data_IF_592329615507
#
_entry.id   IF_592329615507
#
_cell.length_a   1.000
_cell.length_b   1.000
_cell.length_c   1.000
_cell.angle_alpha   90.00
_cell.angle_beta   90.00
_cell.angle_gamma   90.00
#
_symmetry.space_group_name_H-M   'P 1'
#
loop_
_entity.id
_entity.type
_entity.pdbx_description
1 polymer ?
#
# COMPACT_ATOMS: atom_id res chain seq x y z
N UNK A 1 -10.75 -54.59 -17.39
CA UNK A 1 -11.09 -56.51 -16.84
C UNK A 1 -10.92 -56.57 -15.27
N UNK A 2 -12.25 -57.08 -14.89
CA UNK A 2 -12.79 -57.46 -13.41
C UNK A 2 -11.77 -56.76 -12.46
N UNK A 3 -12.57 -56.33 -11.29
CA UNK A 3 -13.67 -56.69 -10.12
C UNK A 3 -12.41 -56.97 -8.85
N UNK A 4 -12.50 -56.77 -7.92
CA UNK A 4 -13.76 -56.07 -6.91
C UNK A 4 -13.39 -55.90 -5.55
N UNK A 5 -14.14 -54.92 -4.71
CA UNK A 5 -14.47 -55.10 -3.40
C UNK A 5 -13.41 -54.97 -2.12
N UNK A 6 -13.57 -54.73 -0.52
CA UNK A 6 -15.06 -53.94 -0.13
C UNK A 6 -14.16 -53.03 1.26
N UNK A 7 -15.25 -52.69 1.42
CA UNK A 7 -15.47 -52.84 3.29
C UNK A 7 -14.13 -51.52 4.21
N UNK A 8 -14.66 -51.08 5.00
CA UNK A 8 -15.63 -50.28 6.23
C UNK A 8 -15.37 -50.62 6.97
N UNK A 9 -15.29 -49.53 8.21
CA UNK A 9 -15.88 -49.71 9.39
C UNK A 9 -14.88 -49.59 10.71
N UNK A 10 -15.04 -48.98 12.07
CA UNK A 10 -14.80 -49.07 13.15
C UNK A 10 -13.17 -48.91 13.35
N UNK A 11 -13.08 -48.19 14.88
CA UNK A 11 -13.52 -48.25 16.16
C UNK A 11 -12.55 -46.74 17.02
N UNK A 12 -12.93 -46.09 17.57
CA UNK A 12 -13.79 -45.72 18.89
C UNK A 12 -13.00 -46.40 20.13
N UNK A 13 -13.35 -45.44 21.47
CA UNK A 13 -12.62 -45.52 22.76
C UNK A 13 -11.25 -45.31 23.14
N UNK A 14 -10.68 -44.48 24.21
CA UNK A 14 -11.82 -44.29 25.69
C UNK A 14 -11.00 -42.95 26.05
N UNK A 15 -11.81 -42.24 26.55
CA UNK A 15 -12.15 -42.00 28.04
C UNK A 15 -10.90 -41.97 28.77
N UNK A 16 -10.78 -40.94 30.12
CA UNK A 16 -11.52 -40.68 31.52
C UNK A 16 -10.86 -39.44 31.92
N UNK A 17 -11.09 -38.57 32.79
CA UNK A 17 -11.76 -38.37 34.56
C UNK A 17 -12.30 -37.30 34.54
N UNK A 18 -13.04 -37.62 35.76
CA UNK A 18 -14.33 -36.66 36.42
C UNK A 18 -13.43 -36.46 37.91
N UNK A 19 -13.90 -35.17 38.74
CA UNK A 19 -15.09 -34.19 38.04
C UNK A 19 -15.44 -33.82 39.82
N UNK A 20 -16.98 -33.04 39.38
CA UNK A 20 -17.66 -32.73 40.38
C UNK A 20 -17.55 -31.52 41.98
N UNK A 21 -18.19 -30.76 42.45
CA UNK A 21 -19.64 -30.27 42.88
C UNK A 21 -19.62 -29.35 43.27
N UNK A 22 -20.88 -28.38 42.93
CA UNK A 22 -21.97 -27.86 44.12
C UNK A 22 -21.29 -26.41 44.77
N UNK A 23 -22.41 -25.79 45.44
CA UNK A 23 -23.68 -24.67 45.04
C UNK A 23 -23.73 -23.54 45.80
N UNK A 24 -24.50 -22.43 45.31
CA UNK A 24 -25.34 -21.88 46.01
C UNK A 24 -24.95 -20.61 47.22
N UNK A 25 -25.55 -19.41 46.95
CA UNK A 25 -27.02 -18.93 47.82
C UNK A 25 -26.76 -17.46 48.06
N UNK A 26 -28.35 -17.12 47.45
CA UNK A 26 -29.11 -15.63 47.00
C UNK A 26 -28.50 -14.69 47.91
N UNK A 27 -28.53 -13.54 47.85
CA UNK A 27 -29.78 -12.28 47.30
C UNK A 27 -29.82 -11.09 48.36
N UNK A 28 -30.78 -10.21 48.83
CA UNK A 28 -30.72 -8.62 48.35
C UNK A 28 -31.40 -7.49 49.36
N UNK A 29 -31.24 -6.60 49.25
CA UNK A 29 -31.49 -5.15 49.80
C UNK A 29 -30.78 -4.35 50.82
N UNK A 30 -30.67 -2.65 50.77
CA UNK A 30 -32.26 -2.33 50.45
C UNK A 30 -31.69 -0.68 50.13
N UNK A 31 -32.07 0.40 49.68
CA UNK A 31 -32.44 1.39 49.73
C UNK A 31 -32.17 2.46 50.98
N UNK A 32 -31.64 3.95 50.30
CA UNK A 32 -32.20 5.11 50.94
C UNK A 32 -31.00 5.93 51.89
N UNK A 33 -30.89 7.36 50.76
CA UNK A 33 -31.23 8.36 51.00
C UNK A 33 -31.22 8.93 52.49
N UNK A 34 -30.90 10.68 52.22
CA UNK A 34 -30.62 11.59 53.00
C UNK A 34 -29.57 12.27 53.63
N UNK A 35 -28.49 13.49 52.51
CA UNK A 35 -28.80 15.00 52.54
C UNK A 35 -27.87 15.34 54.13
N UNK A 36 -27.35 16.13 53.44
CA UNK A 36 -27.27 17.83 53.76
C UNK A 36 -26.54 17.63 55.14
N UNK A 37 -25.13 18.84 55.31
CA UNK A 37 -25.07 20.21 55.95
C UNK A 37 -23.87 20.16 57.56
N UNK A 38 -22.99 20.38 57.75
CA UNK A 38 -22.92 21.50 57.69
C UNK A 38 -21.88 21.80 58.71
N UNK A 39 -20.23 22.27 58.02
CA UNK A 39 -19.24 23.48 58.43
C UNK A 39 -19.15 22.95 59.96
N UNK A 40 -17.58 23.36 60.69
CA UNK A 40 -16.74 24.54 59.86
C UNK A 40 -15.18 24.34 60.71
N UNK A 41 -14.10 25.06 60.20
CA UNK A 41 -12.84 25.24 61.19
C UNK A 41 -11.77 24.08 60.77
N UNK A 42 -10.44 24.47 60.49
CA UNK A 42 -9.82 25.44 60.42
C UNK A 42 -8.97 25.56 59.05
N UNK A 43 -8.17 26.64 59.51
CA UNK A 43 -7.02 26.95 58.16
C UNK A 43 -5.94 26.36 58.59
N UNK A 44 -5.16 26.21 57.45
CA UNK A 44 -3.57 27.16 56.90
C UNK A 44 -3.04 26.78 55.49
N UNK A 45 -3.12 27.54 54.11
CA UNK A 45 -1.78 28.05 53.74
C UNK A 45 -1.15 27.24 52.80
N UNK A 46 -1.22 26.89 51.33
CA UNK A 46 -0.41 26.25 50.76
C UNK A 46 -0.91 25.69 49.70
N UNK A 47 -0.19 26.96 48.60
CA UNK A 47 -0.25 26.89 46.93
C UNK A 47 0.28 25.17 46.58
N UNK A 48 -0.52 24.82 45.56
CA UNK A 48 0.01 23.92 44.27
C UNK A 48 -1.02 23.02 43.78
N UNK A 49 -1.87 23.34 42.55
CA UNK A 49 -2.88 22.62 41.88
C UNK A 49 -1.64 22.15 40.75
N UNK A 50 -1.32 20.97 40.39
CA UNK A 50 -0.80 19.74 39.36
C UNK A 50 -1.56 18.59 39.25
N UNK A 51 -2.09 18.51 38.10
CA UNK A 51 -2.64 17.83 37.24
C UNK A 51 -1.50 16.42 37.27
N UNK A 52 -1.90 15.69 38.06
CA UNK A 52 -1.48 13.92 37.57
C UNK A 52 -1.55 13.33 36.40
N UNK A 53 -0.96 13.56 35.40
CA UNK A 53 -0.97 13.27 34.12
C UNK A 53 -0.17 12.20 34.33
N UNK A 54 -0.76 10.61 33.98
CA UNK A 54 -0.18 9.01 34.27
C UNK A 54 0.87 9.43 32.87
N UNK A 55 2.71 9.94 33.18
CA UNK A 55 3.55 9.67 32.38
C UNK A 55 3.77 8.22 32.66
N UNK A 56 3.56 7.96 30.95
CA UNK A 56 4.10 6.45 30.66
C UNK A 56 5.61 6.71 30.68
N UNK A 57 6.08 5.16 31.63
CA UNK A 57 7.93 5.15 31.42
C UNK A 57 8.09 5.13 30.28
N UNK A 58 9.46 6.36 30.09
CA UNK A 58 10.35 6.46 29.04
C UNK A 58 10.47 5.39 28.07
N UNK A 59 10.59 3.88 28.01
CA UNK A 59 11.47 2.96 27.78
C UNK A 59 10.46 1.80 26.64
N UNK A 60 9.61 1.89 26.07
CA UNK A 60 9.10 1.89 25.31
C UNK A 60 8.15 2.22 24.42
N UNK A 61 8.93 3.47 23.40
CA UNK A 61 8.61 4.24 22.46
C UNK A 61 9.01 3.10 21.40
N UNK A 62 8.12 2.54 20.85
CA UNK A 62 8.06 1.97 19.79
C UNK A 62 9.02 2.88 18.50
N UNK A 63 9.79 1.79 17.98
CA UNK A 63 10.41 3.16 16.94
C UNK A 63 9.53 2.51 15.97
N UNK A 64 8.75 3.51 15.23
CA UNK A 64 7.93 3.38 13.91
C UNK A 64 8.85 3.46 12.47
N UNK A 65 9.08 2.47 12.03
CA UNK A 65 9.92 2.88 10.50
C UNK A 65 9.32 3.02 9.73
N UNK A 66 8.98 4.10 9.21
CA UNK A 66 8.06 3.91 7.49
C UNK A 66 9.42 3.67 6.54
N UNK A 67 9.07 2.51 5.86
CA UNK A 67 9.94 2.56 4.78
C UNK A 67 9.29 2.69 3.37
N UNK A 68 9.51 3.23 2.62
CA UNK A 68 8.87 3.48 1.08
C UNK A 68 9.86 3.36 -0.06
N UNK A 69 9.91 2.31 -0.62
CA UNK A 69 10.43 1.83 -1.91
C UNK A 69 10.74 2.84 -2.81
N UNK A 70 11.64 2.96 -3.83
CA UNK A 70 11.84 3.83 -5.24
C UNK A 70 11.05 2.64 -6.25
N UNK A 71 10.39 3.30 -7.30
CA UNK A 71 9.45 2.88 -8.45
C UNK A 71 10.16 1.55 -8.47
N UNK A 72 11.89 2.12 -9.06
CA UNK A 72 12.71 0.64 -10.21
C UNK A 72 12.48 -0.33 -8.85
N UNK A 73 12.73 -0.26 -7.71
CA UNK A 73 12.37 -1.38 -6.82
C UNK A 73 11.27 -1.79 -6.65
N UNK A 74 9.82 -1.38 -6.45
CA UNK A 74 8.89 -1.98 -6.44
C UNK A 74 8.18 -2.67 -8.14
N UNK A 75 8.94 -2.03 -8.49
CA UNK A 75 9.00 -2.70 -10.13
C UNK A 75 9.72 -4.31 -10.34
N UNK A 76 10.96 -4.24 -9.22
CA UNK A 76 11.54 -5.42 -9.63
C UNK A 76 10.51 -6.42 -8.95
N UNK A 77 9.86 -6.29 -7.32
CA UNK A 77 9.29 -6.99 -7.00
C UNK A 77 8.21 -8.00 -7.66
N UNK A 78 7.79 -6.84 -8.35
CA UNK A 78 6.13 -7.19 -9.28
C UNK A 78 6.71 -7.88 -10.25
N UNK A 79 8.01 -8.01 -11.07
CA UNK A 79 8.03 -8.77 -12.03
C UNK A 79 9.08 -9.97 -11.27
N UNK A 80 9.13 -10.41 -9.93
CA UNK A 80 9.81 -10.90 -9.03
C UNK A 80 8.15 -12.18 -9.11
N UNK A 81 7.06 -11.40 -8.49
CA UNK A 81 5.37 -11.99 -8.37
C UNK A 81 4.79 -12.15 -9.75
N UNK A 82 5.49 -11.90 -11.06
CA UNK A 82 4.90 -12.56 -12.43
C UNK A 82 4.20 -11.78 -12.76
N UNK A 83 3.75 -10.13 -12.36
CA UNK A 83 3.25 -8.84 -13.11
C UNK A 83 3.93 -8.34 -14.42
N UNK A 84 3.07 -8.19 -15.25
CA UNK A 84 3.60 -7.68 -16.29
C UNK A 84 3.39 -5.86 -16.22
N UNK A 85 5.20 -5.48 -16.17
CA UNK A 85 5.71 -4.21 -16.31
C UNK A 85 6.32 -3.62 -17.42
N UNK A 86 6.72 -2.53 -17.99
CA UNK A 86 7.74 -1.91 -18.55
C UNK A 86 8.90 -2.55 -18.54
N UNK A 87 9.63 -3.04 -19.53
CA UNK A 87 11.23 -3.03 -19.89
C UNK A 87 11.55 -1.75 -19.54
N UNK A 88 12.99 -1.26 -18.10
CA UNK A 88 13.41 -0.27 -17.84
C UNK A 88 14.67 -0.62 -16.88
N UNK A 89 15.81 0.21 -16.53
CA UNK A 89 16.68 0.06 -15.81
C UNK A 89 16.62 1.95 -14.99
N UNK A 90 17.47 1.25 -14.06
CA UNK A 90 18.06 2.40 -13.32
C UNK A 90 19.23 3.32 -14.02
N UNK A 91 19.56 4.59 -13.87
CA UNK A 91 20.49 5.67 -14.22
C UNK A 91 20.65 6.60 -13.08
N UNK A 92 21.93 6.40 -12.58
CA UNK A 92 22.68 7.37 -11.41
C UNK A 92 23.49 8.20 -12.10
N UNK A 93 23.53 8.54 -13.06
CA UNK A 93 24.15 9.90 -13.82
C UNK A 93 23.26 9.81 -15.61
N UNK A 94 23.82 11.09 -16.11
CA UNK A 94 23.21 11.06 -17.21
C UNK A 94 24.03 10.23 -18.22
N UNK A 95 25.30 9.89 -18.09
CA UNK A 95 26.39 8.66 -19.14
C UNK A 95 25.57 7.95 -18.85
N UNK A 96 25.53 7.10 -17.87
CA UNK A 96 24.82 6.06 -17.72
C UNK A 96 22.87 5.74 -18.05
N UNK A 97 22.40 7.15 -17.97
CA UNK A 97 21.10 7.39 -18.53
C UNK A 97 21.27 6.93 -20.60
N UNK A 98 22.48 7.39 -20.95
CA UNK A 98 22.72 7.50 -22.28
C UNK A 98 23.12 5.86 -22.21
N UNK A 99 23.75 5.45 -21.79
CA UNK A 99 23.67 3.71 -21.74
C UNK A 99 23.06 3.28 -21.70
N UNK A 100 21.58 3.08 -20.79
CA UNK A 100 20.58 2.49 -20.48
C UNK A 100 19.43 2.54 -21.61
N UNK A 101 19.02 3.87 -22.18
CA UNK A 101 18.88 4.51 -23.38
C UNK A 101 19.01 3.28 -24.38
N UNK A 102 19.92 3.16 -25.05
CA UNK A 102 21.43 2.47 -25.90
C UNK A 102 20.78 1.09 -25.96
N UNK A 103 21.16 0.66 -24.32
CA UNK A 103 20.61 -0.83 -24.35
C UNK A 103 19.27 -1.47 -24.28
N UNK A 104 18.17 -0.23 -24.28
CA UNK A 104 17.01 -0.32 -24.75
C UNK A 104 16.65 -0.39 -25.92
N UNK A 105 17.39 0.03 -26.86
CA UNK A 105 17.28 0.31 -28.12
C UNK A 105 16.31 0.55 -28.86
N UNK A 106 15.34 1.13 -28.27
CA UNK A 106 14.19 2.15 -28.32
C UNK A 106 13.82 3.28 -28.31
N UNK A 107 13.72 4.25 -29.30
CA UNK A 107 13.70 5.32 -29.92
C UNK A 107 12.22 6.39 -28.96
N UNK A 108 11.40 5.66 -28.37
CA UNK A 108 10.28 5.98 -27.88
C UNK A 108 10.88 4.89 -26.06
N UNK A 109 11.24 6.34 -25.45
CA UNK A 109 11.51 5.72 -23.78
C UNK A 109 10.82 6.87 -22.98
N UNK A 110 10.69 6.70 -21.67
CA UNK A 110 10.08 7.36 -20.68
C UNK A 110 11.31 7.75 -19.84
N UNK A 111 11.67 8.99 -19.63
CA UNK A 111 12.59 9.26 -18.22
C UNK A 111 11.88 9.63 -16.95
N UNK A 112 11.88 8.52 -15.84
CA UNK A 112 11.07 8.84 -14.55
C UNK A 112 12.08 9.24 -13.07
N UNK A 113 12.38 10.17 -12.92
CA UNK A 113 12.46 10.66 -11.62
C UNK A 113 11.87 9.69 -10.40
N UNK A 114 13.74 9.15 -10.16
CA UNK A 114 12.98 8.33 -8.63
C UNK A 114 13.26 9.35 -7.34
N UNK A 115 11.85 9.78 -7.07
CA UNK A 115 11.76 10.23 -6.19
C UNK A 115 10.68 9.71 -5.25
N UNK A 116 10.67 10.03 -3.80
CA UNK A 116 9.44 9.12 -2.84
C UNK A 116 8.57 10.00 -2.66
N UNK A 117 7.92 10.39 -3.69
CA UNK A 117 6.63 11.33 -3.59
C UNK A 117 5.70 11.10 -4.53
N UNK A 118 4.83 10.79 -4.65
CA UNK A 118 3.55 11.06 -5.99
C UNK A 118 3.53 12.25 -6.38
N UNK A 119 2.80 12.21 -7.69
CA UNK A 119 2.32 13.62 -8.33
C UNK A 119 3.97 14.15 -9.23
N UNK A 120 4.40 13.10 -9.64
CA UNK A 120 6.00 13.14 -9.93
C UNK A 120 5.67 13.97 -11.48
N UNK A 121 5.24 13.34 -12.60
CA UNK A 121 4.65 14.03 -13.51
C UNK A 121 4.30 15.46 -13.23
N UNK A 122 3.46 16.25 -12.87
CA UNK A 122 2.89 17.63 -12.43
C UNK A 122 4.06 18.54 -11.85
N UNK A 123 5.46 17.87 -11.21
CA UNK A 123 6.27 18.67 -10.51
C UNK A 123 7.31 19.14 -11.10
N UNK A 124 7.99 19.97 -10.89
CA UNK A 124 9.08 21.16 -11.15
C UNK A 124 10.37 21.07 -10.46
N UNK A 125 11.13 20.45 -11.55
CA UNK A 125 12.64 21.11 -11.03
C UNK A 125 13.13 22.05 -10.39
N UNK A 126 14.09 21.92 -9.22
CA UNK A 126 15.31 23.31 -9.32
C UNK A 126 15.93 23.49 -10.89
N UNK A 127 15.43 24.09 -11.31
CA UNK A 127 16.32 24.98 -12.62
C UNK A 127 14.98 24.96 -13.43
N UNK A 128 13.81 24.69 -13.44
CA UNK A 128 12.78 25.30 -14.03
C UNK A 128 12.00 24.07 -15.37
N UNK A 129 13.04 22.69 -15.18
CA UNK A 129 12.49 21.85 -15.85
C UNK A 129 10.96 21.15 -15.24
N UNK A 130 10.39 21.15 -16.12
CA UNK A 130 8.39 20.84 -15.76
C UNK A 130 8.49 19.54 -16.03
N UNK A 131 7.98 18.91 -15.21
CA UNK A 131 7.76 17.07 -15.01
C UNK A 131 9.07 16.39 -14.64
N UNK A 132 8.51 15.97 -13.72
CA UNK A 132 9.29 14.07 -13.35
C UNK A 132 9.22 13.00 -14.36
N UNK A 133 8.27 13.00 -15.04
CA UNK A 133 7.97 12.07 -16.30
C UNK A 133 8.11 13.00 -17.57
N UNK A 134 9.22 12.28 -18.60
CA UNK A 134 9.44 12.75 -19.73
C UNK A 134 9.55 11.58 -20.47
N UNK A 135 9.05 11.96 -22.09
CA UNK A 135 9.06 11.00 -23.01
C UNK A 135 10.06 11.51 -23.94
N UNK A 136 11.43 10.83 -24.15
CA UNK A 136 12.20 11.18 -25.09
C UNK A 136 12.17 10.14 -26.12
N UNK A 137 12.91 10.78 -26.74
CA UNK A 137 12.91 9.95 -28.48
C UNK A 137 14.55 9.70 -29.35
N UNK A 138 15.45 9.78 -28.25
CA UNK A 138 16.88 9.20 -28.40
C UNK A 138 17.68 8.71 -27.05
N UNK A 139 18.45 8.47 -26.91
CA UNK A 139 19.86 8.38 -26.08
C UNK A 139 19.58 9.83 -25.55
N UNK A 140 20.59 10.67 -26.63
CA UNK A 140 21.08 11.88 -26.34
C UNK A 140 19.90 12.57 -25.34
N UNK A 141 18.47 12.33 -25.90
CA UNK A 141 17.80 13.03 -25.22
C UNK A 141 17.44 12.66 -23.92
N UNK A 142 17.36 11.13 -23.07
CA UNK A 142 17.78 10.68 -22.31
C UNK A 142 18.42 11.48 -21.69
N UNK A 143 19.63 11.74 -21.95
CA UNK A 143 21.12 12.04 -20.75
C UNK A 143 20.85 13.29 -20.62
N UNK A 144 20.28 14.45 -21.77
CA UNK A 144 20.37 15.91 -21.71
C UNK A 144 19.11 15.94 -20.32
N UNK A 145 18.01 15.44 -20.39
CA UNK A 145 16.78 15.44 -19.49
C UNK A 145 17.32 14.82 -18.08
N UNK A 146 18.26 13.75 -18.64
CA UNK A 146 18.41 12.83 -16.82
C UNK A 146 19.40 14.13 -16.33
N UNK A 147 20.45 14.91 -17.50
CA UNK A 147 21.15 15.93 -16.50
C UNK A 147 21.01 16.84 -15.79
N UNK A 148 19.30 17.51 -16.07
CA UNK A 148 18.58 18.25 -15.31
C UNK A 148 17.72 17.86 -14.43
N UNK A 149 17.67 16.49 -14.15
CA UNK A 149 16.94 15.77 -12.93
C UNK A 149 17.67 15.48 -12.04
N UNK A 150 18.94 14.61 -12.31
CA UNK A 150 20.45 13.81 -11.24
C UNK A 150 20.74 15.19 -10.50
N UNK A 151 20.69 14.86 -9.46
CA UNK A 151 21.27 15.95 -8.31
C UNK A 151 20.11 17.53 -8.13
N UNK A 152 19.29 17.39 -8.55
CA UNK A 152 18.03 18.51 -8.49
C UNK A 152 17.13 18.46 -7.65
N UNK A 153 16.33 19.18 -6.86
CA UNK A 153 15.05 18.79 -6.17
C UNK A 153 14.19 18.80 -6.94
N UNK A 154 13.07 18.07 -6.84
CA UNK A 154 12.10 18.05 -7.35
C UNK A 154 10.71 18.31 -6.28
N UNK A 155 9.83 19.33 -6.79
CA UNK A 155 9.23 19.94 -6.05
C UNK A 155 7.57 19.17 -6.73
N UNK A 156 6.93 18.97 -5.58
CA UNK A 156 5.67 18.51 -6.33
C UNK A 156 4.32 18.80 -5.03
N UNK A 157 3.21 18.50 -5.21
CA UNK A 157 2.49 18.74 -4.32
C UNK A 157 2.52 18.24 -3.02
N UNK A 158 3.32 16.87 -2.78
CA UNK A 158 3.30 15.90 -1.33
C UNK A 158 4.61 16.25 -1.24
N UNK A 159 5.37 17.02 -1.85
CA UNK A 159 6.53 17.74 -1.21
C UNK A 159 7.14 19.17 -0.29
N UNK A 160 5.37 19.71 -1.28
CA UNK A 160 5.45 21.00 -1.21
C UNK A 160 6.97 22.14 -1.28
N UNK A 161 7.69 22.80 -0.34
CA UNK A 161 8.56 23.66 -0.87
C UNK A 161 9.60 23.55 -0.50
N UNK A 162 9.86 21.95 0.63
CA UNK A 162 11.16 21.18 1.00
C UNK A 162 11.74 20.42 -0.31
N UNK A 163 10.85 19.99 -1.24
CA UNK A 163 11.23 19.35 -2.31
C UNK A 163 12.06 18.44 -1.92
N UNK A 164 12.10 17.33 -2.59
CA UNK A 164 13.12 15.94 -2.72
C UNK A 164 13.95 15.83 -3.64
N UNK A 165 15.69 15.14 -3.63
CA UNK A 165 16.32 15.54 -4.63
C UNK A 165 16.13 14.39 -5.04
N UNK A 166 16.48 14.45 -6.62
CA UNK A 166 16.43 13.38 -7.22
C UNK A 166 17.78 12.58 -7.79
N UNK A 167 18.15 11.44 -6.84
CA UNK A 167 19.58 10.79 -7.39
C UNK A 167 19.58 10.12 -8.36
N UNK A 168 18.65 9.06 -8.91
CA UNK A 168 18.43 8.41 -9.94
C UNK A 168 17.15 8.89 -10.91
N UNK A 169 17.39 8.16 -12.09
CA UNK A 169 15.90 7.88 -13.02
C UNK A 169 15.67 6.95 -13.23
N UNK A 170 14.96 6.38 -13.73
CA UNK A 170 14.04 5.35 -14.41
C UNK A 170 13.69 5.34 -15.84
N UNK A 171 14.91 4.25 -16.52
CA UNK A 171 14.42 4.57 -18.12
C UNK A 171 13.74 3.30 -18.46
N UNK A 172 12.73 3.75 -18.99
CA UNK A 172 12.02 2.59 -19.65
C UNK A 172 10.71 2.77 -20.73
N UNK A 173 11.15 1.61 -21.69
CA UNK A 173 9.74 1.51 -22.84
C UNK A 173 8.56 2.28 -22.77
N UNK A 174 8.41 3.30 -23.96
CA UNK A 174 6.98 4.04 -23.39
C UNK A 174 5.86 2.71 -24.17
N UNK A 175 4.74 2.94 -22.97
CA UNK A 175 3.48 2.17 -23.73
C UNK A 175 2.70 3.28 -23.89
N UNK A 176 1.58 2.34 -24.73
CA UNK A 176 0.16 3.37 -25.33
C UNK A 176 -0.83 2.56 -24.53
N UNK A 177 -1.32 2.64 -23.11
CA UNK A 177 -2.38 2.47 -22.52
C UNK A 177 -3.25 3.03 -23.24
N UNK A 178 -4.98 2.29 -23.37
CA UNK A 178 -6.37 2.40 -24.12
C UNK A 178 -6.88 3.31 -22.71
N UNK A 179 -6.40 2.67 -21.66
CA UNK A 179 -7.05 3.16 -20.24
C UNK A 179 -6.45 2.79 -19.28
N UNK A 180 -6.20 3.78 -18.30
CA UNK A 180 -5.74 3.72 -17.00
C UNK A 180 -6.04 3.84 -15.77
N UNK A 181 -5.88 2.81 -14.57
CA UNK A 181 -6.65 2.51 -13.87
C UNK A 181 -5.79 2.91 -12.19
N UNK A 182 -6.63 2.95 -11.26
CA UNK A 182 -5.88 3.30 -9.83
C UNK A 182 -6.25 2.09 -9.43
N UNK A 183 -5.08 1.33 -8.65
CA UNK A 183 -5.53 -0.08 -7.82
C UNK A 183 -4.48 0.40 -6.56
N UNK A 184 -4.67 -0.10 -5.51
CA UNK A 184 -4.36 -0.10 -4.16
C UNK A 184 -4.46 -1.24 -3.05
N UNK A 185 -3.75 -1.49 -2.55
CA UNK A 185 -4.30 -2.50 -1.29
C UNK A 185 -3.29 -1.92 -0.11
N UNK A 186 -4.22 -1.27 1.15
CA UNK A 186 -3.72 -0.89 2.09
C UNK A 186 -4.40 -1.60 3.70
N UNK A 187 -3.76 -1.61 4.47
CA UNK A 187 -4.66 -1.99 5.79
C UNK A 187 -5.46 -0.62 6.33
N UNK A 188 -6.61 -0.93 6.45
CA UNK A 188 -8.29 0.25 6.71
C UNK A 188 -8.76 -0.18 8.04
N UNK A 189 -8.22 1.17 9.35
CA UNK A 189 -8.62 0.57 10.71
C UNK A 189 -10.45 0.35 10.65
N UNK A 190 -11.19 0.96 9.98
CA UNK A 190 -12.10 1.07 10.05
C UNK A 190 -13.01 -0.51 9.50
N UNK A 191 -12.04 -1.39 8.95
CA UNK A 191 -12.37 -3.02 8.89
C UNK A 191 -11.74 -3.76 9.20
N UNK A 192 -10.39 -3.10 9.70
CA UNK A 192 -9.19 -4.15 10.53
C UNK A 192 -8.79 -5.01 9.90
N UNK A 193 -8.84 -4.68 9.03
CA UNK A 193 -8.11 -5.01 7.91
C UNK A 193 -7.29 -4.93 6.41
N UNK A 194 -6.94 -5.74 6.03
CA UNK A 194 -6.48 -5.08 4.19
C UNK A 194 -8.01 -4.37 3.18
N UNK A 195 -7.93 -3.77 2.67
CA UNK A 195 -8.79 -3.26 1.87
C UNK A 195 -8.42 -3.03 0.45
N UNK A 196 -8.94 -3.53 -0.80
CA UNK A 196 -8.41 -3.24 -2.01
C UNK A 196 -9.44 -1.89 -2.27
N UNK A 197 -8.65 -1.02 -2.67
CA UNK A 197 -9.31 0.35 -3.28
C UNK A 197 -9.40 0.40 -5.10
N UNK A 198 -9.85 0.92 -5.66
CA UNK A 198 -9.88 0.75 -7.24
C UNK A 198 -10.45 2.07 -7.60
N UNK A 199 -10.41 2.17 -8.93
CA UNK A 199 -10.66 3.73 -9.26
C UNK A 199 -10.67 3.36 -11.10
N UNK A 200 -11.53 3.71 -11.99
CA UNK A 200 -11.63 3.64 -13.34
C UNK A 200 -10.95 5.17 -13.66
N UNK A 201 -10.58 5.91 -13.03
CA UNK A 201 -9.68 7.36 -13.27
C UNK A 201 -7.89 6.95 -12.66
N UNK A 202 -7.54 6.11 -13.01
CA UNK A 202 -6.04 6.65 -12.99
C UNK A 202 -4.90 7.42 -13.50
N UNK A 203 -3.93 7.23 -13.78
CA UNK A 203 -2.92 8.27 -14.04
C UNK A 203 -2.76 9.76 -13.12
N UNK A 204 -3.70 9.82 -12.06
CA UNK A 204 -3.70 10.82 -11.61
C UNK A 204 -3.67 10.75 -10.06
N UNK A 205 -3.80 12.19 -8.92
CA UNK A 205 -3.55 11.86 -7.73
C UNK A 205 -5.04 11.05 -7.26
N UNK A 206 -5.01 10.29 -6.33
CA UNK A 206 -6.48 9.49 -5.91
C UNK A 206 -7.26 10.37 -4.85
N UNK A 207 -6.30 11.13 -4.19
CA UNK A 207 -7.03 12.24 -3.03
C UNK A 207 -7.83 12.89 -3.35
N UNK A 208 -7.62 13.23 -4.72
CA UNK A 208 -8.38 14.19 -5.18
C UNK A 208 -9.60 14.06 -6.11
N UNK A 209 -9.68 12.73 -7.11
CA UNK A 209 -10.36 11.61 -7.49
C UNK A 209 -11.66 11.44 -6.21
N UNK A 210 -11.06 11.50 -5.50
CA UNK A 210 -12.15 10.91 -3.60
C UNK A 210 -12.18 12.26 -3.20
N UNK A 211 -12.09 13.39 -3.67
CA UNK A 211 -12.97 14.80 -3.13
C UNK A 211 -14.06 15.08 -3.69
N UNK A 212 -13.59 15.12 -5.15
CA UNK A 212 -14.42 15.31 -6.48
C UNK A 212 -15.66 14.58 -6.69
N UNK A 213 -15.17 13.05 -6.58
CA UNK A 213 -16.06 11.79 -7.09
C UNK A 213 -15.91 10.62 -5.94
N UNK A 214 -16.47 10.95 -5.02
CA UNK A 214 -16.19 9.51 -3.80
C UNK A 214 -16.95 8.31 -4.71
N UNK A 215 -17.89 8.70 -5.33
CA UNK A 215 -18.36 7.13 -6.06
C UNK A 215 -17.33 6.43 -7.09
N UNK A 216 -16.47 7.08 -7.51
CA UNK A 216 -15.47 6.28 -8.16
C UNK A 216 -14.66 5.75 -7.27
N UNK A 217 -14.35 5.72 -6.62
CA UNK A 217 -13.66 5.01 -5.46
C UNK A 217 -14.45 3.88 -5.16
N UNK A 218 -13.75 2.58 -5.59
CA UNK A 218 -14.20 1.14 -5.27
C UNK A 218 -13.73 0.98 -4.31
N UNK A 219 -14.11 0.17 -3.24
CA UNK A 219 -13.53 -0.43 -2.10
C UNK A 219 -14.24 -1.89 -2.13
N UNK A 220 -13.14 -2.78 -1.59
CA UNK A 220 -13.64 -4.30 -1.20
C UNK A 220 -12.63 -4.65 -0.10
N UNK A 221 -13.38 -5.14 0.93
CA UNK A 221 -12.54 -5.75 2.74
C UNK A 221 -12.01 -6.86 1.87
N UNK A 222 -10.65 -7.16 2.48
CA UNK A 222 -10.75 -8.72 2.37
C UNK A 222 -10.28 -9.45 4.05
N UNK A 223 -10.66 -10.54 4.10
CA UNK A 223 -10.37 -11.30 5.39
C UNK A 223 -9.02 -11.56 5.71
N UNK A 224 -8.67 -11.24 6.35
CA UNK A 224 -6.54 -11.51 6.17
C UNK A 224 -6.38 -12.85 6.54
N UNK A 225 -7.55 -13.76 7.31
CA UNK A 225 -6.87 -14.98 7.84
C UNK A 225 -7.43 -15.99 6.10
N UNK A 226 -8.37 -15.60 6.06
CA UNK A 226 -8.77 -16.49 4.45
C UNK A 226 -8.05 -15.68 3.14
N UNK A 227 -7.80 -14.76 2.87
CA UNK A 227 -7.39 -14.13 1.83
C UNK A 227 -8.13 -13.57 0.64
N UNK A 228 -7.54 -12.84 -0.25
CA UNK A 228 -8.03 -12.09 -1.24
C UNK A 228 -8.81 -13.84 -2.19
N UNK A 229 -10.06 -13.86 -2.95
CA UNK A 229 -10.47 -14.63 -3.20
C UNK A 229 -10.82 -14.33 -4.99
N UNK A 230 -10.85 -14.74 -5.82
CA UNK A 230 -11.02 -15.08 -7.16
C UNK A 230 -12.29 -14.25 -7.41
N UNK A 231 -13.66 -14.33 -7.38
CA UNK A 231 -14.64 -13.83 -7.44
C UNK A 231 -14.81 -12.26 -6.71
N UNK A 232 -13.57 -11.66 -5.68
CA UNK A 232 -13.57 -11.22 -4.86
C UNK A 232 -12.58 -10.11 -6.26
N UNK A 233 -11.99 -10.09 -6.56
CA UNK A 233 -10.75 -9.89 -7.09
C UNK A 233 -11.71 -9.37 -8.81
N UNK A 234 -12.35 -10.34 -9.38
CA UNK A 234 -12.74 -10.06 -10.24
C UNK A 234 -14.69 -9.02 -10.30
N UNK A 235 -14.93 -8.64 -9.32
CA UNK A 235 -16.26 -8.22 -8.92
C UNK A 235 -15.41 -7.04 -8.52
N UNK A 236 -14.08 -6.61 -8.13
CA UNK A 236 -13.54 -5.05 -8.51
C UNK A 236 -13.33 -4.57 -10.04
N UNK A 237 -12.25 -5.91 -10.41
CA UNK A 237 -12.11 -5.37 -11.97
C UNK A 237 -13.59 -5.01 -12.24
N UNK A 238 -14.69 -5.61 -12.88
CA UNK A 238 -15.91 -4.97 -13.19
C UNK A 238 -16.31 -3.98 -12.42
N UNK A 239 -15.64 -3.37 -11.52
CA UNK A 239 -16.40 -2.07 -11.34
C UNK A 239 -15.69 -0.88 -11.68
N UNK A 240 -14.08 -1.31 -11.61
CA UNK A 240 -13.02 -0.72 -12.22
C UNK A 240 -13.36 -0.55 -13.69
N UNK A 241 -14.44 -1.08 -14.23
CA UNK A 241 -14.39 -0.93 -15.62
C UNK A 241 -13.71 -1.42 -16.62
N UNK A 242 -13.01 -2.08 -16.13
CA UNK A 242 -11.77 -3.34 -17.04
C UNK A 242 -13.23 -4.14 -18.32
N UNK A 243 -12.67 -4.10 -19.52
CA UNK A 243 -13.55 -4.72 -20.43
C UNK A 243 -13.57 -6.45 -20.19
N UNK A 244 -14.50 -6.99 -20.75
CA UNK A 244 -14.96 -8.47 -20.28
C UNK A 244 -13.86 -9.27 -20.49
N UNK A 245 -13.23 -8.84 -21.59
CA UNK A 245 -12.03 -9.81 -22.02
C UNK A 245 -10.74 -9.99 -21.18
N UNK A 246 -10.53 -8.64 -19.99
CA UNK A 246 -9.83 -8.41 -19.37
C UNK A 246 -9.77 -8.84 -17.92
N UNK A 247 -10.99 -8.63 -17.28
CA UNK A 247 -11.18 -8.86 -16.22
C UNK A 247 -10.96 -9.86 -15.32
N UNK A 248 -10.44 -11.08 -15.88
CA UNK A 248 -9.31 -12.31 -15.42
C UNK A 248 -8.55 -11.99 -15.38
N UNK A 249 -7.68 -11.41 -16.05
CA UNK A 249 -6.45 -11.16 -16.08
C UNK A 249 -5.93 -10.08 -14.89
N UNK A 250 -6.45 -8.81 -14.83
CA UNK A 250 -7.02 -8.01 -14.15
C UNK A 250 -6.82 -8.50 -12.49
N UNK A 251 -8.25 -9.69 -12.62
CA UNK A 251 -7.91 -10.14 -11.20
C UNK A 251 -7.21 -11.03 -10.74
N UNK A 252 -6.50 -11.67 -12.01
CA UNK A 252 -5.32 -12.26 -11.29
C UNK A 252 -4.03 -11.24 -11.02
N UNK A 253 -3.91 -10.43 -11.60
CA UNK A 253 -2.80 -9.09 -11.17
C UNK A 253 -3.33 -9.09 -9.51
N UNK A 254 -4.28 -8.48 -9.41
CA UNK A 254 -4.95 -7.72 -8.37
C UNK A 254 -4.44 -8.74 -7.16
N UNK A 255 -5.01 -10.75 -7.29
CA UNK A 255 -4.37 -11.70 -6.60
C UNK A 255 -2.72 -11.37 -6.44
N UNK A 256 -1.84 -11.41 -7.48
CA UNK A 256 -0.95 -11.26 -7.20
C UNK A 256 -0.18 -10.29 -6.51
N UNK A 257 -0.38 -9.09 -6.78
CA UNK A 257 -0.45 -7.71 -5.84
C UNK A 257 -1.30 -8.15 -4.37
N UNK A 258 -1.55 -8.61 -3.74
CA UNK A 258 -1.99 -8.90 -2.73
C UNK A 258 -1.58 -9.92 -1.61
N UNK A 259 -1.03 -11.32 -2.73
CA UNK A 259 0.52 -12.15 -2.39
C UNK A 259 1.44 -11.70 -1.70
N UNK A 260 1.95 -10.89 -2.76
CA UNK A 260 3.21 -9.20 -2.40
C UNK A 260 2.72 -8.77 -1.42
N UNK A 261 1.28 -8.21 -1.08
CA UNK A 261 1.49 -7.26 -0.15
C UNK A 261 1.78 -8.21 1.20
N UNK A 262 0.93 -9.07 1.50
CA UNK A 262 0.93 -10.17 2.49
C UNK A 262 2.27 -10.78 2.76
N UNK A 263 3.12 -11.32 1.55
CA UNK A 263 4.49 -11.86 1.59
C UNK A 263 5.84 -10.94 2.19
N UNK A 264 5.64 -9.91 1.75
CA UNK A 264 6.56 -8.66 2.36
C UNK A 264 6.21 -7.53 3.27
N UNK A 265 4.98 -8.06 4.12
CA UNK A 265 4.34 -7.40 5.19
C UNK A 265 3.94 -5.93 4.95
N UNK A 266 3.72 -5.64 3.55
CA UNK A 266 3.45 -4.16 3.32
C UNK A 266 2.22 -3.42 3.91
N UNK A 267 2.51 -2.17 4.12
CA UNK A 267 1.58 -1.33 4.57
C UNK A 267 0.17 -0.91 3.68
N UNK A 268 1.48 -0.88 2.12
CA UNK A 268 0.19 -0.04 1.31
C UNK A 268 1.33 -0.79 -0.04
N UNK A 269 0.70 -1.40 -1.13
CA UNK A 269 0.58 -1.58 -2.34
C UNK A 269 -0.05 -0.79 -3.36
N UNK A 270 0.14 0.59 -4.24
CA UNK A 270 -0.02 1.69 -5.00
C UNK A 270 0.31 1.16 -6.24
N UNK A 271 -0.66 0.83 -7.12
CA UNK A 271 -0.22 0.90 -9.13
C UNK A 271 -1.26 2.05 -9.35
N UNK A 272 -0.53 3.18 -9.70
CA UNK A 272 -1.09 4.01 -10.76
C UNK A 272 -0.27 4.96 -11.52
N UNK A 273 -0.24 4.07 -13.40
CA UNK A 273 -1.48 3.69 -13.39
C UNK A 273 -1.23 1.82 -13.47
N UNK A 274 -2.18 1.55 -13.11
CA UNK A 274 -2.97 -0.21 -13.75
C UNK A 274 -3.30 0.11 -15.38
N UNK A 275 -2.23 -0.37 -16.07
CA UNK A 275 -3.39 -0.01 -17.91
C UNK A 275 -4.03 -1.41 -18.35
N UNK A 276 -4.57 -0.73 -19.32
CA UNK A 276 -5.01 -2.01 -20.60
C UNK A 276 -3.97 -1.19 -21.43
N UNK A 277 -3.14 -2.34 -22.01
CA UNK A 277 -2.06 -1.69 -22.97
C UNK A 277 -2.85 -1.88 -24.35
N UNK A 278 -2.12 -1.14 -25.41
CA UNK A 278 -3.12 -1.08 -26.46
C UNK A 278 -2.87 -2.68 -27.22
N UNK A 279 -1.79 -3.62 -26.91
CA UNK A 279 -1.58 -4.92 -27.18
C UNK A 279 -2.80 -5.63 -26.30
N UNK A 280 -3.90 -5.29 -25.87
CA UNK A 280 -5.19 -6.44 -24.76
C UNK A 280 -4.35 -6.73 -24.07
N UNK A 281 -3.26 -6.22 -23.03
CA UNK A 281 -3.24 -7.41 -22.20
C UNK A 281 -2.82 -6.10 -20.80
N UNK A 282 -3.35 -6.58 -19.64
CA UNK A 282 -3.18 -5.68 -18.13
C UNK A 282 -1.87 -5.73 -17.37
N UNK A 283 -1.40 -4.22 -17.42
CA UNK A 283 0.11 -4.39 -17.10
C UNK A 283 0.23 -3.06 -15.99
N UNK A 284 0.87 -3.35 -14.93
CA UNK A 284 1.40 -2.20 -13.84
C UNK A 284 2.55 -1.04 -14.45
N UNK A 285 2.13 -0.24 -14.80
CA UNK A 285 3.25 1.25 -15.45
C UNK A 285 4.17 1.41 -14.28
N UNK A 286 3.91 2.06 -12.54
CA UNK A 286 4.24 2.50 -12.05
C UNK A 286 3.95 1.44 -10.58
N UNK A 287 4.76 2.00 -9.67
CA UNK A 287 4.45 1.29 -8.29
C UNK A 287 5.17 1.92 -6.88
N UNK A 288 4.01 1.95 -6.14
CA UNK A 288 4.32 2.83 -4.72
C UNK A 288 4.13 1.28 -3.81
N UNK A 289 5.39 1.28 -2.98
CA UNK A 289 5.29 -0.19 -1.60
C UNK A 289 5.62 0.76 -0.43
N UNK A 290 5.14 0.66 0.12
CA UNK A 290 4.85 1.17 1.76
C UNK A 290 5.12 -0.23 2.78
N UNK A 291 5.91 -0.10 3.40
CA UNK A 291 6.41 -1.04 4.83
C UNK A 291 6.33 -0.41 5.78
N UNK A 292 5.72 -0.88 6.83
CA UNK A 292 5.12 -0.51 8.68
C UNK A 292 5.98 -1.41 8.92
N UNK A 293 7.64 -1.22 9.40
CA UNK A 293 7.96 -2.18 10.51
C UNK A 293 7.49 -1.31 11.99
N UNK A 294 7.41 -2.36 12.29
CA UNK A 294 7.24 -2.41 14.02
C UNK A 294 8.12 -3.80 14.47
N UNK A 295 9.35 -3.03 14.78
CA UNK A 295 10.08 -4.06 15.23
C UNK A 295 9.62 -4.74 16.58
N UNK A 296 9.14 -5.71 16.59
CA UNK A 296 9.14 -6.59 18.11
C UNK A 296 9.88 -7.66 17.65
N UNK A 297 11.28 -7.13 18.37
CA UNK A 297 12.34 -8.19 18.75
C UNK A 297 12.26 -8.66 20.53
N UNK A 298 11.27 -9.72 19.83
CA UNK A 298 10.90 -10.39 21.24
C UNK A 298 11.99 -11.84 20.78
N UNK A 299 12.98 -11.59 20.93
CA UNK A 299 13.95 -13.02 21.26
C UNK A 299 13.73 -13.41 22.49
N UNK A 300 13.45 -14.87 23.01
CA UNK A 300 13.23 -15.30 23.83
C UNK A 300 13.40 -16.63 23.56
#
# INVERSE_FOLDING_TARGET
MRVTHCAAEADMAASLICGRLTASLRNPGARNTLSSASKVLSCSSGLFGGHVSQLQPPHLQQQHRNLSLHEYMSIGLLKEAGISVPAGMVASSSEEAYAVAKQIGSKDLVVKAQVLAGGRGKGTFEGGLKGGVRIVYSPEEARDISSQMIGRKLYTKQTGEAGRICNQVFICERRYPRREYYFAITMERSYQGPVLIGSSQGGVNIEDVAAENPDAIVKEPIDIVEGIKMEQAVKVAQKMGFPPALVNEAAENMIKLYNLFVKYDASMVEINPMVEDSSGIVMCMDAKINFDFIIYFNMY
#
